data_IF_523511380672
#
_entry.id   IF_523511380672
#
_cell.length_a   1.000
_cell.length_b   1.000
_cell.length_c   1.000
_cell.angle_alpha   90.00
_cell.angle_beta   90.00
_cell.angle_gamma   90.00
#
_symmetry.space_group_name_H-M   'P 1'
#
loop_
_entity.id
_entity.type
_entity.pdbx_description
1 polymer ?
#
# COMPACT_ATOMS: atom_id res chain seq x y z
N UNK A 1 -15.17 17.62 22.36
CA UNK A 1 -14.64 16.87 23.37
C UNK A 1 -13.75 15.70 21.91
N UNK A 2 -12.10 15.73 21.67
CA UNK A 2 -11.81 14.57 21.18
C UNK A 2 -11.72 13.29 21.63
N UNK A 3 -13.44 12.97 21.16
CA UNK A 3 -13.40 11.22 21.00
C UNK A 3 -12.11 10.33 21.06
N UNK A 4 -11.84 9.96 21.96
CA UNK A 4 -10.60 9.14 22.11
C UNK A 4 -10.83 7.69 21.19
N UNK A 5 -9.38 7.29 20.50
CA UNK A 5 -9.43 6.48 19.79
C UNK A 5 -9.99 4.88 20.47
N UNK A 6 -11.03 4.27 20.32
CA UNK A 6 -11.28 2.73 20.67
C UNK A 6 -10.20 2.06 20.18
N UNK A 7 -10.64 1.80 18.56
CA UNK A 7 -9.69 0.99 17.95
C UNK A 7 -9.71 1.46 16.71
N UNK A 8 -8.30 0.99 16.40
CA UNK A 8 -7.17 0.78 15.19
C UNK A 8 -6.71 -0.35 14.91
N UNK A 9 -6.68 -0.65 13.58
CA UNK A 9 -5.64 -1.78 12.83
C UNK A 9 -5.53 -1.64 11.40
N UNK A 10 -4.67 -2.68 11.20
CA UNK A 10 -4.43 -2.56 9.34
C UNK A 10 -5.72 -3.21 9.03
N UNK A 11 -6.14 -2.63 7.73
CA UNK A 11 -7.23 -3.24 6.58
C UNK A 11 -6.25 -4.30 5.65
N UNK A 12 -6.60 -5.43 4.78
CA UNK A 12 -5.92 -6.25 4.24
C UNK A 12 -5.91 -5.36 2.84
N UNK A 13 -5.56 -5.63 1.61
CA UNK A 13 -5.18 -5.19 0.50
C UNK A 13 -6.67 -6.26 -0.17
N UNK A 14 -6.98 -5.60 -1.24
CA UNK A 14 -8.22 -5.95 -1.81
C UNK A 14 -8.88 -5.34 -3.22
N UNK A 15 -9.67 -5.78 -3.60
CA UNK A 15 -10.68 -5.22 -4.68
C UNK A 15 -11.68 -4.47 -4.57
N UNK A 16 -11.38 -3.37 -4.37
CA UNK A 16 -13.34 -2.75 -4.99
C UNK A 16 -14.16 -2.81 -5.71
N UNK A 17 -15.62 -3.20 -5.59
CA UNK A 17 -16.49 -3.17 -6.56
C UNK A 17 -17.61 -2.24 -5.93
N UNK A 18 -18.15 -2.11 -7.14
CA UNK A 18 -19.72 -1.28 -6.99
C UNK A 18 -20.37 -2.27 -5.65
N UNK A 19 -20.11 -3.40 -5.57
CA UNK A 19 -21.64 -4.38 -4.97
C UNK A 19 -20.79 -3.85 -3.12
N UNK A 20 -19.33 -4.20 -3.45
CA UNK A 20 -18.57 -4.21 -2.20
C UNK A 20 -18.99 -2.94 -1.45
N UNK A 21 -18.90 -1.59 -2.51
CA UNK A 21 -18.80 -0.44 -2.12
C UNK A 21 -20.42 -0.37 -1.24
N UNK A 22 -21.58 -0.66 -1.83
CA UNK A 22 -22.65 -0.53 -1.34
C UNK A 22 -23.09 -1.75 0.07
N UNK A 23 -22.17 -2.65 -0.02
CA UNK A 23 -22.57 -3.49 1.22
C UNK A 23 -21.30 -2.60 2.44
N UNK A 24 -20.80 -1.74 2.43
CA UNK A 24 -20.45 -1.11 2.79
C UNK A 24 -20.65 0.62 3.48
N UNK A 25 -21.41 0.91 2.97
CA UNK A 25 -22.32 1.56 2.72
C UNK A 25 -23.48 1.57 3.57
N UNK A 26 -23.98 0.28 3.23
CA UNK A 26 -25.49 -0.46 3.82
C UNK A 26 -24.97 -0.58 5.67
N UNK A 27 -23.67 -1.22 5.51
CA UNK A 27 -22.97 -1.46 7.11
C UNK A 27 -23.18 -0.13 7.70
N UNK A 28 -23.09 0.89 7.33
CA UNK A 28 -22.56 1.73 7.72
C UNK A 28 -23.81 2.46 8.26
N UNK A 29 -24.54 2.85 7.21
CA UNK A 29 -26.40 3.30 6.99
C UNK A 29 -27.35 2.26 8.40
N UNK A 30 -27.01 1.05 8.73
CA UNK A 30 -27.44 0.53 10.10
C UNK A 30 -27.27 0.81 11.30
N UNK A 31 -26.49 1.71 11.16
CA UNK A 31 -26.06 2.29 12.59
C UNK A 31 -27.06 3.67 12.54
N UNK A 32 -27.67 4.40 11.71
CA UNK A 32 -28.44 5.52 11.94
C UNK A 32 -27.99 6.77 10.71
N UNK A 33 -28.53 8.06 10.93
CA UNK A 33 -28.23 9.06 10.33
C UNK A 33 -26.66 9.42 10.59
N UNK A 34 -25.94 9.35 9.21
CA UNK A 34 -24.57 9.94 9.11
C UNK A 34 -23.48 10.94 8.88
N UNK A 35 -23.12 11.63 8.61
CA UNK A 35 -22.54 12.06 7.94
C UNK A 35 -20.82 11.56 7.61
N UNK A 36 -20.74 12.11 6.07
CA UNK A 36 -19.39 11.20 5.37
C UNK A 36 -18.57 12.07 4.32
N UNK A 37 -17.44 11.80 4.41
CA UNK A 37 -16.62 12.68 3.58
C UNK A 37 -15.52 11.45 2.82
N UNK A 38 -14.85 11.53 1.11
CA UNK A 38 -14.22 10.43 0.83
C UNK A 38 -13.36 11.99 0.54
N UNK A 39 -11.79 11.60 0.42
CA UNK A 39 -10.79 12.15 -0.61
C UNK A 39 -10.12 11.04 -0.94
N UNK A 40 -9.99 11.15 -2.56
CA UNK A 40 -9.53 9.98 -2.77
C UNK A 40 -8.47 10.78 -4.18
N UNK A 41 -7.11 10.15 -3.94
CA UNK A 41 -6.18 10.56 -4.90
C UNK A 41 -6.07 10.35 -6.12
N UNK A 42 -5.76 11.19 -7.19
CA UNK A 42 -5.69 11.04 -8.29
C UNK A 42 -4.44 11.35 -9.18
N UNK A 43 -3.82 11.19 -8.48
CA UNK A 43 -2.40 11.76 -9.12
C UNK A 43 -1.39 10.58 -9.86
N UNK A 44 -1.63 9.33 -9.63
CA UNK A 44 -0.78 8.62 -10.46
C UNK A 44 0.45 8.14 -9.59
N UNK A 45 0.76 8.83 -8.53
CA UNK A 45 2.18 8.50 -8.29
C UNK A 45 2.35 7.36 -7.74
N UNK A 46 3.27 6.56 -7.96
CA UNK A 46 3.10 5.01 -7.58
C UNK A 46 4.81 5.24 -6.36
N UNK A 47 5.11 5.75 -5.73
CA UNK A 47 6.56 5.71 -5.38
C UNK A 47 6.07 6.90 -4.14
N UNK A 48 4.88 7.86 -3.97
CA UNK A 48 5.06 8.93 -2.73
C UNK A 48 6.33 10.15 -3.34
N UNK A 49 6.70 10.42 -4.53
CA UNK A 49 7.68 11.06 -4.76
C UNK A 49 6.91 12.41 -4.58
N UNK A 50 6.18 12.59 -5.35
CA UNK A 50 5.48 14.40 -4.96
C UNK A 50 5.44 13.99 -3.81
N UNK A 51 5.47 16.17 -3.50
CA UNK A 51 4.92 16.52 -1.82
C UNK A 51 3.07 16.58 -2.01
N UNK A 52 3.02 17.27 -2.96
CA UNK A 52 1.48 17.75 -3.46
C UNK A 52 0.74 16.57 -4.45
N UNK A 53 0.40 15.70 -3.48
CA UNK A 53 -0.33 15.04 -5.03
C UNK A 53 -2.07 15.62 -5.13
N UNK A 54 -2.98 15.73 -5.89
CA UNK A 54 -4.10 16.02 -6.14
C UNK A 54 -5.04 15.05 -5.83
N UNK A 55 -5.50 15.46 -4.53
CA UNK A 55 -6.99 14.51 -4.16
C UNK A 55 -8.60 15.55 -4.48
N UNK A 56 -9.32 14.95 -4.55
CA UNK A 56 -10.82 15.48 -4.74
C UNK A 56 -11.63 14.81 -3.53
N UNK A 57 -12.42 16.11 -2.93
CA UNK A 57 -13.20 15.80 -2.16
C UNK A 57 -14.59 15.11 -2.24
N UNK A 58 -14.95 14.38 -1.95
CA UNK A 58 -16.63 13.87 -2.38
C UNK A 58 -17.45 13.72 -1.23
N UNK A 59 -18.49 14.32 -0.98
CA UNK A 59 -19.45 14.09 -0.59
C UNK A 59 -20.68 13.33 -0.68
N UNK A 60 -20.79 13.08 -2.49
CA UNK A 60 -21.84 12.71 -2.87
C UNK A 60 -21.68 10.71 -3.31
N UNK A 61 -22.31 9.59 -2.81
CA UNK A 61 -22.26 8.63 -3.25
C UNK A 61 -22.09 7.68 -4.64
N UNK A 62 -22.64 8.41 -5.44
CA UNK A 62 -22.63 7.96 -6.47
C UNK A 62 -21.58 8.37 -7.47
N UNK A 63 -21.27 10.11 -6.94
CA UNK A 63 -19.90 10.57 -7.29
C UNK A 63 -18.32 10.12 -7.43
N UNK A 64 -18.80 9.02 -5.72
CA UNK A 64 -17.43 8.64 -5.15
C UNK A 64 -17.52 7.49 -6.45
N UNK A 65 -18.39 6.62 -6.50
CA UNK A 65 -18.50 5.57 -7.29
C UNK A 65 -17.94 5.46 -8.97
N UNK A 66 -18.94 6.40 -9.69
CA UNK A 66 -18.30 6.63 -10.58
C UNK A 66 -16.30 7.55 -10.89
N UNK A 67 -16.27 8.04 -9.69
CA UNK A 67 -15.09 8.45 -9.96
C UNK A 67 -14.13 7.15 -9.54
N UNK A 68 -13.89 6.38 -8.92
CA UNK A 68 -13.23 5.25 -8.56
C UNK A 68 -13.80 4.56 -10.08
N UNK A 69 -14.78 4.20 -10.65
CA UNK A 69 -14.86 3.38 -12.07
C UNK A 69 -13.96 4.15 -13.09
N UNK A 70 -13.95 5.76 -13.34
CA UNK A 70 -13.54 6.32 -14.25
C UNK A 70 -11.49 6.30 -13.80
N UNK A 71 -10.89 6.21 -12.74
CA UNK A 71 -9.72 6.30 -12.41
C UNK A 71 -9.11 4.77 -13.37
N UNK A 72 -8.13 5.36 -13.84
CA UNK A 72 -7.07 3.64 -14.44
C UNK A 72 -6.35 3.37 -13.07
N UNK A 73 -6.39 4.10 -12.12
CA UNK A 73 -5.55 3.71 -10.77
C UNK A 73 -5.93 4.85 -9.78
N UNK A 74 -6.42 4.12 -8.49
CA UNK A 74 -6.27 4.67 -7.07
C UNK A 74 -5.29 5.09 -6.48
N UNK A 75 -4.73 6.16 -6.05
CA UNK A 75 -3.79 6.38 -5.45
C UNK A 75 -3.60 6.04 -3.81
N UNK A 76 -4.82 6.25 -3.18
CA UNK A 76 -5.12 6.81 -2.00
C UNK A 76 -7.03 7.11 -1.99
N UNK A 77 -7.74 6.14 -0.87
CA UNK A 77 -9.11 6.71 -0.22
C UNK A 77 -8.51 6.92 1.16
N UNK A 78 -9.06 7.99 1.36
CA UNK A 78 -9.61 8.42 2.72
C UNK A 78 -11.36 8.41 2.87
N UNK A 79 -11.75 7.61 3.44
CA UNK A 79 -13.29 7.62 3.85
C UNK A 79 -13.42 8.23 5.43
N UNK A 80 -13.77 9.21 6.12
CA UNK A 80 -14.24 9.46 7.58
C UNK A 80 -15.56 9.74 7.11
N UNK A 81 -16.37 8.89 8.20
CA UNK A 81 -17.68 8.68 8.33
C UNK A 81 -18.40 9.66 9.79
N UNK A 82 -19.20 10.14 10.04
CA UNK A 82 -19.60 10.40 11.36
C UNK A 82 -20.91 10.22 11.65
N UNK A 83 -21.12 9.15 12.81
CA UNK A 83 -22.62 8.86 12.66
C UNK A 83 -23.31 9.27 14.15
N UNK A 84 -24.11 10.01 14.07
CA UNK A 84 -24.61 11.10 15.05
C UNK A 84 -24.93 10.46 16.05
N UNK A 85 -24.60 11.10 17.75
CA UNK A 85 -24.27 10.08 18.58
C UNK A 85 -24.22 8.81 18.92
N UNK A 86 -22.95 8.40 18.18
CA UNK A 86 -21.86 7.48 18.33
C UNK A 86 -20.64 8.09 18.12
N UNK A 87 -20.29 8.57 17.05
CA UNK A 87 -18.40 8.57 16.72
C UNK A 87 -18.30 8.37 15.32
N UNK A 88 -17.12 8.46 15.60
CA UNK A 88 -16.77 8.35 13.92
C UNK A 88 -15.92 7.55 13.38
N UNK A 89 -15.90 6.84 12.30
CA UNK A 89 -15.22 5.70 11.38
C UNK A 89 -14.29 6.30 10.31
N UNK A 90 -12.56 6.37 10.26
CA UNK A 90 -12.10 6.48 9.18
C UNK A 90 -11.14 4.96 8.58
N UNK A 91 -11.43 5.17 7.41
CA UNK A 91 -11.32 4.10 6.74
C UNK A 91 -9.86 4.71 5.50
N UNK A 92 -8.78 3.99 5.61
CA UNK A 92 -7.63 4.74 4.81
C UNK A 92 -6.97 3.54 4.12
N UNK A 93 -7.35 4.30 2.95
CA UNK A 93 -5.82 2.96 2.16
C UNK A 93 -5.21 3.59 0.97
N UNK A 94 -4.07 3.40 1.01
CA UNK A 94 -2.70 4.60 0.01
C UNK A 94 -2.03 3.08 -0.98
N UNK A 95 -1.73 3.12 -1.95
CA UNK A 95 -0.79 2.30 -2.94
C UNK A 95 0.66 3.12 -3.27
N UNK A 96 0.69 3.94 -2.42
CA UNK A 96 2.10 4.08 -2.70
C UNK A 96 3.03 4.07 -1.24
N UNK A 97 4.40 3.84 -1.21
CA UNK A 97 5.17 2.95 -0.14
C UNK A 97 5.50 4.40 1.13
N UNK A 98 5.01 3.75 2.03
CA UNK A 98 4.57 2.21 2.42
C UNK A 98 3.09 1.89 2.14
N UNK A 99 2.59 1.28 1.41
CA UNK A 99 1.29 0.72 0.94
C UNK A 99 0.79 -0.07 2.40
N UNK A 100 -0.39 0.19 2.30
CA UNK A 100 -1.06 -0.30 3.29
C UNK A 100 -2.75 0.81 3.73
N UNK A 101 -3.77 -0.28 4.40
CA UNK A 101 -4.94 0.07 4.52
C UNK A 101 -5.22 0.74 6.56
N UNK A 102 -6.21 1.12 7.01
CA UNK A 102 -6.28 1.38 7.98
C UNK A 102 -7.35 1.81 8.38
N UNK A 103 -8.22 1.31 9.05
CA UNK A 103 -9.42 1.33 9.96
C UNK A 103 -9.28 1.78 11.51
N UNK A 104 -10.02 2.94 12.02
CA UNK A 104 -10.14 3.51 13.08
C UNK A 104 -11.42 3.86 13.57
N UNK A 105 -11.62 3.41 14.70
CA UNK A 105 -12.99 3.76 14.99
C UNK A 105 -12.79 4.43 16.20
N UNK A 106 -13.31 5.61 16.46
CA UNK A 106 -13.63 6.62 17.63
C UNK A 106 -14.51 7.06 18.02
N UNK A 107 -15.34 6.83 19.61
CA UNK A 107 -16.14 6.99 20.32
C UNK A 107 -16.18 6.62 21.48
N UNK A 108 -17.40 7.60 22.76
CA UNK A 108 -17.16 7.42 23.51
C UNK A 108 -18.09 6.28 24.23
N UNK A 109 -18.90 5.64 23.44
CA UNK A 109 -19.18 4.11 23.51
C UNK A 109 -18.17 2.73 23.25
N UNK A 110 -17.58 2.50 23.87
CA UNK A 110 -16.64 1.40 23.74
C UNK A 110 -17.62 0.06 23.08
N UNK A 111 -18.93 -0.36 23.41
CA UNK A 111 -19.29 -1.20 23.23
C UNK A 111 -19.63 -1.26 21.25
N UNK A 112 -20.18 -0.39 21.49
CA UNK A 112 -20.59 0.02 20.00
C UNK A 112 -19.21 0.26 19.11
N UNK A 113 -18.06 0.81 19.98
CA UNK A 113 -17.42 1.06 19.09
C UNK A 113 -16.46 -0.30 18.57
N UNK A 114 -16.32 -1.16 19.32
CA UNK A 114 -15.92 -2.92 19.17
C UNK A 114 -16.52 -3.57 18.36
N UNK A 115 -18.07 -3.57 18.35
CA UNK A 115 -19.01 -4.48 17.26
C UNK A 115 -18.93 -3.82 16.05
N UNK A 116 -18.76 -2.37 15.66
CA UNK A 116 -18.34 -1.49 14.99
C UNK A 116 -17.42 -2.02 13.98
N UNK A 117 -16.06 -1.46 14.76
CA UNK A 117 -15.00 -2.33 14.36
C UNK A 117 -14.59 -3.92 13.87
N UNK A 118 -15.67 -4.42 14.51
CA UNK A 118 -15.40 -6.21 14.16
C UNK A 118 -16.56 -6.29 13.14
N UNK A 119 -17.58 -5.52 12.87
CA UNK A 119 -18.03 -5.55 11.30
C UNK A 119 -17.30 -5.57 10.60
N UNK A 120 -17.06 -3.83 10.66
CA UNK A 120 -15.94 -3.45 9.20
C UNK A 120 -15.16 -4.51 9.11
N UNK A 121 -13.72 -5.02 9.93
CA UNK A 121 -13.13 -5.83 9.76
C UNK A 121 -13.63 -7.06 9.10
N UNK A 122 -14.72 -7.29 9.49
CA UNK A 122 -15.05 -8.91 8.66
C UNK A 122 -15.53 -8.85 7.54
N UNK A 123 -16.33 -7.58 7.21
CA UNK A 123 -16.46 -7.26 5.78
C UNK A 123 -15.18 -7.02 4.88
N UNK A 124 -14.11 -6.34 5.57
CA UNK A 124 -12.57 -6.46 4.67
C UNK A 124 -12.28 -7.54 4.54
N UNK A 125 -12.47 -8.16 5.27
CA UNK A 125 -11.22 -9.81 5.43
C UNK A 125 -12.42 -10.35 4.45
N UNK A 126 -13.50 -10.69 4.24
CA UNK A 126 -14.25 -11.49 3.68
C UNK A 126 -13.80 -10.91 1.83
N UNK A 127 -13.21 -9.74 1.37
CA UNK A 127 -12.61 -9.62 0.13
C UNK A 127 -11.29 -9.21 0.07
N UNK A 128 -10.43 -9.93 1.12
CA UNK A 128 -8.86 -9.71 1.33
C UNK A 128 -8.59 -10.67 0.07
N UNK A 129 -7.48 -10.33 -0.51
CA UNK A 129 -6.33 -10.45 -1.70
C UNK A 129 -5.64 -11.07 -1.05
N UNK A 130 -5.44 -12.75 -1.10
CA UNK A 130 -4.18 -13.44 0.19
C UNK A 130 -3.00 -12.98 -0.48
N UNK A 131 -2.50 -12.94 -1.64
CA UNK A 131 -1.32 -12.49 -2.58
C UNK A 131 -0.69 -10.87 -2.10
N UNK A 132 -1.78 -10.37 -2.46
CA UNK A 132 -1.43 -8.95 -2.02
C UNK A 132 -0.85 -8.15 -1.09
N UNK A 133 -1.71 -9.05 0.03
CA UNK A 133 -1.81 -8.55 1.40
C UNK A 133 -0.20 -9.07 1.85
N UNK A 134 0.09 -10.91 1.67
CA UNK A 134 1.18 -10.95 1.89
C UNK A 134 2.46 -10.29 1.39
N UNK A 135 2.32 -9.53 -0.20
CA UNK A 135 3.70 -8.72 -0.68
C UNK A 135 3.59 -8.01 0.16
N UNK A 136 2.91 -6.75 0.73
CA UNK A 136 3.27 -6.12 1.43
C UNK A 136 3.32 -6.18 3.07
N UNK A 137 3.79 -7.40 3.48
CA UNK A 137 4.10 -7.35 4.93
C UNK A 137 5.63 -6.87 4.89
N UNK A 138 6.33 -6.50 6.31
CA UNK A 138 7.51 -6.62 6.00
C UNK A 138 8.68 -7.58 5.64
N UNK A 139 8.14 -8.82 5.67
CA UNK A 139 8.65 -10.00 4.98
C UNK A 139 8.59 -9.80 3.25
N UNK A 140 6.96 -10.09 3.01
CA UNK A 140 7.13 -9.62 1.64
C UNK A 140 7.79 -8.54 0.90
N UNK A 141 7.60 -7.27 1.37
CA UNK A 141 8.40 -6.28 0.79
C UNK A 141 9.90 -6.14 1.18
N UNK A 142 10.17 -6.49 2.29
CA UNK A 142 11.60 -6.93 2.40
C UNK A 142 12.16 -7.75 1.15
N UNK A 143 11.70 -8.70 0.71
CA UNK A 143 12.00 -9.78 -0.42
C UNK A 143 12.23 -8.88 -1.68
N UNK A 144 11.38 -8.01 -1.80
CA UNK A 144 11.18 -7.60 -3.10
C UNK A 144 11.82 -6.37 -3.20
N UNK A 145 11.94 -5.46 -1.99
CA UNK A 145 13.14 -4.58 -2.39
C UNK A 145 14.30 -4.73 -1.96
N UNK A 146 14.67 -5.73 -1.07
CA UNK A 146 16.13 -5.68 -1.00
C UNK A 146 17.00 -7.41 -1.28
N UNK A 147 16.34 -8.15 -1.10
CA UNK A 147 16.94 -9.89 -1.29
C UNK A 147 16.74 -10.31 -2.89
N UNK A 148 15.89 -9.47 -3.82
CA UNK A 148 15.98 -9.89 -4.94
C UNK A 148 16.60 -9.31 -5.61
N UNK A 149 16.66 -7.94 -5.72
CA UNK A 149 17.68 -7.01 -5.92
C UNK A 149 19.07 -6.99 -5.52
N UNK A 150 19.34 -7.62 -4.68
CA UNK A 150 20.52 -7.76 -4.08
C UNK A 150 21.76 -9.71 -5.15
N UNK A 151 20.68 -9.87 -4.36
CA UNK A 151 20.88 -11.36 -5.10
C UNK A 151 21.49 -10.85 -6.66
N UNK A 152 19.90 -10.19 -7.46
CA UNK A 152 20.38 -10.67 -8.98
C UNK A 152 21.58 -9.58 -9.10
N UNK A 153 21.78 -8.63 -8.44
CA UNK A 153 23.02 -8.02 -8.61
C UNK A 153 24.56 -8.71 -8.68
N UNK A 154 24.49 -9.31 -6.96
CA UNK A 154 25.75 -9.89 -6.96
C UNK A 154 26.49 -11.06 -8.16
N UNK A 155 25.36 -11.63 -8.34
CA UNK A 155 25.60 -12.73 -9.32
C UNK A 155 25.81 -12.01 -10.77
N UNK A 156 25.14 -10.73 -11.16
CA UNK A 156 25.66 -10.35 -12.47
C UNK A 156 27.03 -10.06 -12.14
N UNK A 157 27.34 -9.21 -10.91
CA UNK A 157 28.87 -8.30 -11.38
C UNK A 157 29.51 -9.44 -10.74
N UNK A 158 29.47 -10.77 -9.85
CA UNK A 158 30.12 -12.07 -9.37
C UNK A 158 30.59 -12.60 -11.20
N UNK A 159 30.15 -12.80 -12.14
CA UNK A 159 30.08 -12.91 -13.38
C UNK A 159 30.69 -12.64 -14.04
N UNK A 160 30.48 -11.02 -14.25
CA UNK A 160 31.17 -10.21 -14.65
C UNK A 160 31.97 -10.16 -14.45
N UNK A 161 32.59 -10.03 -13.33
CA UNK A 161 34.22 -10.22 -12.92
C UNK A 161 35.24 -11.09 -13.14
N UNK A 162 34.02 -12.33 -12.72
CA UNK A 162 34.76 -14.29 -13.16
C UNK A 162 35.39 -13.72 -14.50
N UNK A 163 34.60 -13.61 -15.93
CA UNK A 163 34.92 -13.51 -16.58
C UNK A 163 35.44 -12.29 -17.86
N UNK A 164 35.98 -11.57 -16.87
CA UNK A 164 36.49 -10.14 -16.94
C UNK A 164 38.02 -10.19 -16.29
N UNK A 165 38.27 -10.18 -15.07
CA UNK A 165 39.38 -10.10 -14.82
C UNK A 165 39.95 -11.50 -14.84
N UNK A 166 41.33 -11.54 -15.38
CA UNK A 166 42.26 -12.38 -15.99
C UNK A 166 42.64 -13.17 -14.85
N UNK A 167 43.00 -14.42 -14.28
CA UNK A 167 43.84 -14.95 -13.41
C UNK A 167 45.20 -14.71 -12.95
N UNK A 168 46.01 -14.12 -13.28
CA UNK A 168 47.10 -13.03 -12.99
C UNK A 168 46.73 -12.19 -12.47
N UNK A 169 45.77 -10.89 -12.22
CA UNK A 169 45.39 -10.19 -11.40
C UNK A 169 44.93 -10.42 -10.39
N UNK A 170 44.45 -11.52 -10.35
CA UNK A 170 43.46 -12.51 -9.37
C UNK A 170 44.85 -12.88 -7.86
N UNK A 171 46.05 -12.97 -8.28
CA UNK A 171 47.27 -13.37 -7.02
C UNK A 171 47.66 -11.59 -6.57
N UNK A 172 47.11 -10.79 -7.26
CA UNK A 172 48.08 -8.96 -7.24
C UNK A 172 47.15 -8.62 -5.91
N UNK A 173 47.53 -7.48 -5.59
CA UNK A 173 46.83 -6.58 -4.68
C UNK A 173 46.16 -6.07 -4.96
N UNK A 174 45.71 -5.38 -6.49
CA UNK A 174 44.62 -5.23 -7.16
C UNK A 174 43.76 -5.75 -6.79
N UNK A 175 43.40 -6.73 -6.79
CA UNK A 175 42.18 -7.64 -6.33
C UNK A 175 41.18 -7.51 -4.97
N UNK A 176 42.12 -6.33 -3.90
CA UNK A 176 41.28 -5.69 -3.27
C UNK A 176 40.16 -4.46 -3.81
N UNK A 177 41.16 -3.61 -4.71
CA UNK A 177 40.22 -2.87 -5.64
C UNK A 177 39.27 -2.96 -6.21
N UNK A 178 39.38 -4.34 -6.99
CA UNK A 178 38.59 -4.74 -8.03
C UNK A 178 37.79 -4.98 -6.88
N UNK A 179 37.78 -5.76 -5.85
CA UNK A 179 36.58 -6.01 -5.07
C UNK A 179 35.74 -5.05 -4.24
N UNK A 180 36.90 -3.92 -3.78
CA UNK A 180 35.95 -2.69 -3.53
C UNK A 180 34.79 -2.13 -4.80
N UNK A 181 35.55 -2.13 -5.81
CA UNK A 181 34.39 -1.67 -7.16
C UNK A 181 33.10 -2.19 -7.21
N UNK A 182 33.69 -4.12 -7.35
CA UNK A 182 32.28 -4.67 -7.45
C UNK A 182 31.17 -4.57 -6.31
N UNK A 183 31.57 -4.46 -5.04
CA UNK A 183 31.11 -4.26 -4.04
C UNK A 183 29.80 -3.08 -4.38
N UNK A 184 30.52 -1.38 -4.60
CA UNK A 184 29.81 -0.55 -5.12
C UNK A 184 29.01 -0.45 -6.47
N UNK A 185 29.20 -1.32 -6.91
CA UNK A 185 28.80 -1.32 -8.62
C UNK A 185 27.67 -2.50 -8.25
N UNK A 186 27.61 -3.27 -7.63
CA UNK A 186 26.43 -4.25 -6.79
C UNK A 186 25.51 -3.71 -6.22
N UNK A 187 25.78 -2.66 -4.93
CA UNK A 187 24.93 -1.87 -4.81
C UNK A 187 24.39 -0.76 -5.28
N UNK A 188 24.78 -0.60 -6.25
CA UNK A 188 24.25 0.85 -7.15
C UNK A 188 23.19 -0.09 -8.09
N UNK A 189 23.73 -1.26 -8.97
CA UNK A 189 23.06 -1.83 -9.41
C UNK A 189 21.50 -2.32 -8.33
N UNK A 190 22.07 -3.08 -7.47
CA UNK A 190 20.31 -3.64 -6.38
C UNK A 190 19.96 -2.19 -6.36
N UNK A 191 19.71 -1.03 -6.04
CA UNK A 191 19.30 0.24 -5.84
C UNK A 191 18.28 0.21 -7.26
N UNK A 192 19.12 0.14 -8.62
CA UNK A 192 18.54 0.07 -9.42
C UNK A 192 17.44 -0.87 -9.95
N UNK A 193 17.78 -2.11 -9.97
CA UNK A 193 16.92 -3.09 -9.46
C UNK A 193 15.56 -2.84 -8.59
N UNK A 194 15.86 -2.78 -7.44
CA UNK A 194 14.75 -2.24 -6.74
C UNK A 194 13.83 -1.18 -6.90
N UNK A 195 14.30 0.04 -7.19
CA UNK A 195 13.14 0.84 -7.54
C UNK A 195 12.18 0.23 -8.61
N UNK A 196 12.70 -0.12 -9.98
CA UNK A 196 12.06 -0.79 -11.00
C UNK A 196 11.13 -1.74 -10.44
N UNK A 197 11.41 -2.81 -9.83
CA UNK A 197 10.88 -3.97 -9.23
C UNK A 197 9.72 -3.36 -8.53
N UNK A 198 9.96 -2.11 -7.44
CA UNK A 198 8.86 -1.71 -6.36
C UNK A 198 7.90 -1.21 -7.64
N UNK A 199 8.51 -0.54 -8.64
CA UNK A 199 7.16 0.19 -9.55
C UNK A 199 6.71 -0.98 -9.79
N UNK A 200 7.13 -2.18 -10.64
CA UNK A 200 6.24 -3.05 -11.12
C UNK A 200 5.42 -3.87 -10.29
N UNK A 201 5.81 -3.96 -8.88
CA UNK A 201 4.63 -4.60 -8.21
C UNK A 201 3.63 -3.74 -7.56
N UNK A 202 3.47 -2.04 -8.12
CA UNK A 202 3.01 -1.38 -7.27
C UNK A 202 1.89 -1.10 -8.31
N UNK A 203 2.47 -1.27 -9.41
CA UNK A 203 1.64 -1.52 -11.04
C UNK A 203 0.59 -2.58 -11.24
N UNK A 204 1.23 -3.80 -11.08
CA UNK A 204 0.27 -4.95 -11.30
C UNK A 204 -0.16 -5.71 -9.85
N UNK A 205 0.54 -5.53 -8.88
CA UNK A 205 -0.59 -5.70 -7.27
C UNK A 205 -0.98 -4.36 -6.89
N UNK A 206 -1.18 -3.31 -7.24
CA UNK A 206 -1.77 -2.66 -6.52
C UNK A 206 -2.36 -3.02 -4.60
N UNK A 207 -2.33 -2.70 -3.85
CA UNK A 207 -2.85 -2.91 -2.55
C UNK A 207 -4.36 -2.43 -2.34
N UNK A 208 -5.07 -1.67 -3.08
CA UNK A 208 -6.07 -1.29 -3.62
C UNK A 208 -6.31 -1.23 -5.04
N UNK A 209 -7.56 -1.74 -5.63
CA UNK A 209 -7.82 -1.70 -6.84
C UNK A 209 -9.00 -1.32 -7.28
N UNK A 210 -9.87 -0.64 -8.33
CA UNK A 210 -10.77 -0.82 -8.73
C UNK A 210 -11.20 -2.55 -9.85
N UNK A 211 -12.30 -3.26 -9.47
CA UNK A 211 -13.21 -4.08 -10.49
C UNK A 211 -13.90 -3.08 -11.62
N UNK A 212 -13.37 -2.74 -12.64
CA UNK A 212 -13.65 -2.29 -13.96
C UNK A 212 -15.01 -3.46 -14.48
#
# INVERSE_FOLDING_TARGET
MANDIVKRGPLPSLTLDKAFMNELWDNIAADGEFAWVAKVGTGGDMLGRQENRPEQEITDWNELLELLESLPRIDSINIMVEIAGKGVIGIVFRNFNPAGGILAVSTDDEAWGEAKYKSLRELFQAKKLPFSSKLYTRLGFGVVQTVIPLSVSFVTIMLIAGLLIPTYIRQSELIWWITALTLILTLRLAYSISDKLIIYVMKNYPYIRWLS
#
